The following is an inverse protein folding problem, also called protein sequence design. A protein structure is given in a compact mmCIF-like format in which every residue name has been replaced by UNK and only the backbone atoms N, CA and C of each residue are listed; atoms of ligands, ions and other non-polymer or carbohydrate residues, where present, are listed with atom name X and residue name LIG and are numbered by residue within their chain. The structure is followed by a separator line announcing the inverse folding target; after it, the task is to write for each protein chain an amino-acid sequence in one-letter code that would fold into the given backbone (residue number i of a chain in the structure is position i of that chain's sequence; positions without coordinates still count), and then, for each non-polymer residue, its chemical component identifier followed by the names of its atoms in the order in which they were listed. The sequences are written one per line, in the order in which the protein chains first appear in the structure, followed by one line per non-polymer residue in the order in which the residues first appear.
data_IF_573857166642
#
_entry.id   IF_573857166642
#
_cell.length_a   1.000
_cell.length_b   1.000
_cell.length_c   1.000
_cell.angle_alpha   90.00
_cell.angle_beta   90.00
_cell.angle_gamma   90.00
#
_symmetry.space_group_name_H-M   'P 1'
#
loop_
_entity.id
_entity.type
_entity.pdbx_description
1 polymer ?
#
# COMPACT_ATOMS: atom_id res chain seq x y z
N UNK A 1 9.23 -3.24 11.55
CA UNK A 1 9.98 -4.90 11.33
C UNK A 1 10.17 -5.01 9.98
N UNK A 2 10.97 -5.63 9.60
CA UNK A 2 11.10 -6.19 8.25
C UNK A 2 11.39 -7.65 8.51
N UNK A 3 10.72 -8.41 7.71
CA UNK A 3 10.76 -9.92 7.78
C UNK A 3 11.82 -10.33 7.22
N UNK A 4 12.09 -11.63 7.43
CA UNK A 4 13.49 -12.50 7.13
C UNK A 4 13.73 -12.77 5.46
N UNK A 5 12.52 -12.63 5.12
CA UNK A 5 12.53 -13.10 3.72
C UNK A 5 12.04 -12.09 2.76
N UNK A 6 11.57 -10.56 3.15
CA UNK A 6 11.36 -9.75 2.46
C UNK A 6 12.26 -8.72 1.46
N UNK A 7 11.75 -8.31 0.57
CA UNK A 7 12.66 -7.52 -0.52
C UNK A 7 12.51 -5.78 -0.29
N UNK A 8 13.51 -5.37 0.34
CA UNK A 8 13.37 -3.75 -0.08
C UNK A 8 14.51 -3.36 -0.95
N UNK A 9 13.62 -2.19 -1.72
CA UNK A 9 14.29 -1.87 -2.48
C UNK A 9 15.79 -0.48 -2.07
N UNK A 10 16.17 0.15 -2.94
CA UNK A 10 16.87 1.33 -2.85
C UNK A 10 15.52 2.77 -2.23
N UNK A 11 16.50 3.57 -1.13
CA UNK A 11 15.91 4.62 -0.82
C UNK A 11 14.31 4.63 -0.43
N UNK A 12 13.92 3.23 0.03
CA UNK A 12 12.76 3.14 0.56
C UNK A 12 12.42 3.67 1.71
N UNK A 13 11.59 4.34 2.30
CA UNK A 13 11.14 5.34 3.52
C UNK A 13 10.04 4.01 4.63
N UNK A 14 10.54 4.12 5.15
CA UNK A 14 9.60 2.81 6.31
C UNK A 14 9.37 3.73 7.25
N UNK A 15 8.01 3.99 7.56
CA UNK A 15 7.87 5.22 8.74
C UNK A 15 7.38 4.18 10.25
N UNK A 16 7.46 4.75 11.14
CA UNK A 16 7.27 4.49 12.45
C UNK A 16 6.23 3.06 12.80
N UNK A 17 6.45 2.10 13.06
CA UNK A 17 5.58 0.74 13.42
C UNK A 17 5.07 0.27 12.14
N UNK A 18 5.70 0.36 10.89
CA UNK A 18 5.76 -0.18 9.29
C UNK A 18 6.20 -1.63 9.85
N UNK A 19 5.25 -2.69 9.42
CA UNK A 19 5.80 -4.45 9.27
C UNK A 19 5.28 -4.82 8.07
N UNK A 20 6.56 -5.69 7.92
CA UNK A 20 6.88 -6.35 6.50
C UNK A 20 7.19 -7.45 6.90
N UNK A 21 6.17 -8.21 6.46
CA UNK A 21 5.79 -10.00 6.18
C UNK A 21 7.48 -10.24 5.79
N UNK A 22 7.91 -11.52 6.90
CA UNK A 22 8.83 -12.41 5.98
C UNK A 22 8.26 -13.74 6.04
N UNK A 23 7.59 -14.10 6.68
CA UNK A 23 7.09 -16.21 6.33
C UNK A 23 6.73 -16.22 5.10
N UNK A 24 7.72 -17.21 4.29
CA UNK A 24 7.34 -17.86 3.03
C UNK A 24 6.93 -19.18 3.39
N UNK A 25 5.04 -19.07 3.57
CA UNK A 25 4.98 -20.47 3.75
C UNK A 25 3.31 -20.53 2.53
N UNK A 26 2.99 -21.19 2.23
CA UNK A 26 3.36 -22.46 1.76
C UNK A 26 4.67 -22.44 1.10
N UNK A 27 5.74 -23.50 1.37
CA UNK A 27 7.06 -23.33 -0.03
C UNK A 27 6.43 -22.96 -1.41
N UNK A 28 7.30 -22.25 -2.02
CA UNK A 28 7.02 -21.38 -3.29
C UNK A 28 5.94 -19.99 -2.99
N UNK A 29 5.45 -19.52 -1.85
CA UNK A 29 5.10 -18.29 -1.57
C UNK A 29 5.91 -17.73 -1.94
N UNK A 30 5.32 -16.10 -2.78
CA UNK A 30 6.28 -15.18 -3.36
C UNK A 30 6.67 -13.98 -1.41
N UNK A 31 8.01 -13.76 -1.69
CA UNK A 31 8.27 -13.01 -0.39
C UNK A 31 7.19 -11.51 -0.96
N UNK A 32 7.42 -10.64 0.20
CA UNK A 32 7.07 -9.21 0.05
C UNK A 32 7.82 -8.38 -0.68
N UNK A 33 7.86 -7.74 -1.49
CA UNK A 33 8.79 -6.85 -2.25
C UNK A 33 8.35 -5.19 -1.91
N UNK A 34 9.08 -4.50 -1.51
CA UNK A 34 8.90 -3.04 -1.87
C UNK A 34 10.67 -2.25 -2.88
N UNK A 35 9.42 -1.93 -3.72
CA UNK A 35 10.82 -1.75 -5.36
C UNK A 35 11.01 0.04 -4.65
N UNK A 36 12.24 -0.04 -5.51
CA UNK A 36 12.75 1.37 -5.24
C UNK A 36 11.75 2.72 -5.06
N UNK A 37 12.43 3.21 -3.64
CA UNK A 37 11.60 4.92 -3.52
C UNK A 37 10.17 5.19 -3.21
N UNK A 38 9.97 4.07 -3.31
CA UNK A 38 8.64 3.93 -2.48
C UNK A 38 8.46 4.28 -0.60
N UNK A 39 7.53 4.74 -0.55
CA UNK A 39 7.15 5.70 0.78
C UNK A 39 6.18 4.47 1.75
N UNK A 40 6.38 3.82 2.53
CA UNK A 40 5.38 3.01 3.46
C UNK A 40 5.17 4.25 4.83
N UNK A 41 3.94 4.41 5.23
CA UNK A 41 3.54 5.19 6.22
C UNK A 41 3.54 4.78 7.39
N UNK A 42 3.25 5.04 8.41
CA UNK A 42 3.30 4.63 9.42
C UNK A 42 2.28 3.66 9.97
N UNK A 43 2.87 3.22 10.56
CA UNK A 43 1.71 1.65 11.06
C UNK A 43 1.18 0.45 9.56
N UNK A 44 1.83 1.43 8.69
CA UNK A 44 1.46 0.26 7.95
C UNK A 44 1.80 -1.02 7.42
N UNK A 45 0.99 -2.09 7.24
CA UNK A 45 1.30 -3.43 7.42
C UNK A 45 1.14 -4.14 6.03
N UNK A 46 2.54 -4.19 5.53
CA UNK A 46 2.30 -5.14 4.33
C UNK A 46 2.93 -7.01 4.47
N UNK A 47 2.00 -7.82 3.95
CA UNK A 47 2.11 -9.13 4.46
C UNK A 47 1.44 -9.87 3.27
N UNK A 48 2.16 -11.26 3.28
CA UNK A 48 1.70 -11.99 2.44
C UNK A 48 1.96 -11.51 0.58
N UNK A 49 3.45 -11.80 0.33
CA UNK A 49 3.96 -11.20 -0.74
C UNK A 49 3.35 -10.43 -1.50
N UNK A 50 2.86 -9.37 -0.99
CA UNK A 50 2.27 -8.50 -1.35
C UNK A 50 3.38 -7.42 -2.10
N UNK A 51 3.22 -6.89 -3.93
CA UNK A 51 4.20 -6.12 -4.23
C UNK A 51 3.95 -4.82 -4.26
N UNK A 52 4.87 -3.93 -3.36
CA UNK A 52 4.76 -2.56 -3.43
C UNK A 52 5.71 -2.09 -5.25
N UNK A 53 5.28 -1.48 -6.03
CA UNK A 53 6.14 -0.84 -7.02
C UNK A 53 6.72 0.24 -6.98
N UNK A 54 7.87 0.33 -7.67
CA UNK A 54 8.35 1.86 -7.32
C UNK A 54 7.77 3.32 -7.25
N UNK A 55 8.42 4.11 -6.72
CA UNK A 55 7.77 5.14 -5.99
C UNK A 55 6.19 4.88 -5.74
N UNK A 56 6.02 4.43 -5.45
CA UNK A 56 4.71 4.07 -4.76
C UNK A 56 4.36 4.35 -3.28
N UNK A 57 3.37 5.30 -2.82
CA UNK A 57 3.42 6.22 -1.59
C UNK A 57 2.71 5.39 -0.73
N UNK A 58 1.97 5.22 0.56
CA UNK A 58 1.31 3.85 1.25
C UNK A 58 1.08 5.12 2.16
N UNK A 59 -0.15 5.65 2.29
CA UNK A 59 -0.74 6.48 3.72
C UNK A 59 -0.19 6.02 4.62
N UNK A 60 -0.44 6.17 5.79
CA UNK A 60 -0.82 5.79 7.44
C UNK A 60 -1.55 4.51 7.68
N UNK A 61 -1.32 3.40 8.61
CA UNK A 61 -2.17 2.66 8.59
C UNK A 61 -2.99 1.72 7.48
N UNK A 62 -2.50 1.66 6.71
CA UNK A 62 -2.81 0.92 5.33
C UNK A 62 -2.05 -0.49 5.74
N UNK A 63 -3.66 -1.55 5.74
CA UNK A 63 -2.81 -3.00 5.98
C UNK A 63 -3.14 -3.43 4.25
N UNK A 64 -2.01 -4.17 3.77
CA UNK A 64 -2.40 -4.60 2.61
C UNK A 64 -1.69 -6.95 2.81
N UNK A 65 -2.38 -7.30 2.70
CA UNK A 65 -2.98 -8.91 2.52
C UNK A 65 -2.51 -9.32 1.11
N UNK A 66 -2.81 -10.83 0.81
CA UNK A 66 -2.99 -11.15 -0.50
C UNK A 66 -4.27 -11.17 -1.26
N UNK A 67 -5.19 -10.83 -0.16
CA UNK A 67 -6.49 -10.71 -0.29
C UNK A 67 -7.56 -9.00 0.07
N UNK A 68 -6.96 -8.27 0.33
CA UNK A 68 -7.39 -6.89 0.04
C UNK A 68 -7.62 -6.18 -0.74
N UNK A 69 -8.32 -6.02 -0.55
CA UNK A 69 -8.80 -5.29 -2.26
C UNK A 69 -8.71 -3.83 -2.65
N UNK A 70 -7.40 -3.52 -3.42
CA UNK A 70 -6.90 -2.44 -3.59
C UNK A 70 -7.52 -1.59 -5.11
N UNK A 71 -8.33 -0.80 -4.63
CA UNK A 71 -9.37 -0.45 -6.00
C UNK A 71 -9.15 1.00 -5.95
N UNK A 72 -8.71 1.89 -7.43
CA UNK A 72 -8.61 3.08 -8.36
C UNK A 72 -9.73 3.26 -8.11
N UNK A 73 -9.71 4.69 -7.82
CA UNK A 73 -11.01 5.32 -7.68
C UNK A 73 -10.78 6.52 -8.39
N UNK A 74 -9.52 6.44 -9.53
CA UNK A 74 -9.34 8.36 -9.98
C UNK A 74 -9.87 7.79 -10.86
N UNK A 75 -10.74 6.86 -11.94
CA UNK A 75 -11.39 6.98 -12.88
C UNK A 75 -12.94 6.88 -12.63
N UNK A 76 -13.16 7.00 -13.82
CA UNK A 76 -14.88 7.02 -13.94
C UNK A 76 -15.55 5.52 -13.20
N UNK A 77 -14.97 4.54 -13.33
CA UNK A 77 -15.28 3.06 -12.79
C UNK A 77 -14.22 2.62 -11.97
N UNK A 78 -14.52 2.04 -11.03
CA UNK A 78 -13.20 1.68 -9.70
C UNK A 78 -12.37 0.20 -10.54
N UNK A 79 -11.48 0.25 -10.48
CA UNK A 79 -10.77 -0.80 -11.05
C UNK A 79 -9.96 -1.36 -9.72
N UNK A 80 -10.22 -2.88 -9.74
CA UNK A 80 -9.68 -3.75 -8.59
C UNK A 80 -8.81 -4.41 -8.85
N UNK A 81 -7.23 -4.78 -7.68
CA UNK A 81 -6.74 -5.57 -7.93
C UNK A 81 -6.18 -6.36 -6.75
N UNK A 82 -5.93 -6.94 -6.18
CA UNK A 82 -5.04 -7.55 -5.23
C UNK A 82 -3.73 -7.84 -5.81
N UNK A 83 -2.78 -8.16 -3.87
CA UNK A 83 -1.39 -8.31 -4.26
C UNK A 83 -0.59 -7.44 -4.88
N UNK A 84 -0.70 -5.97 -5.27
CA UNK A 84 -0.20 -5.62 -5.93
C UNK A 84 -0.34 -3.95 -5.82
N UNK A 85 0.33 -3.12 -5.53
CA UNK A 85 -0.06 -1.43 -5.54
C UNK A 85 1.29 -1.19 -6.87
N UNK A 86 0.22 -0.39 -7.80
CA UNK A 86 1.05 0.11 -8.73
C UNK A 86 2.45 0.97 -8.78
N UNK A 87 3.30 1.50 -9.82
CA UNK A 87 4.29 2.39 -10.16
C UNK A 87 3.40 4.02 -9.14
N UNK A 88 4.07 4.43 -8.70
CA UNK A 88 3.86 5.73 -8.35
C UNK A 88 2.61 6.32 -7.52
N UNK A 89 1.55 4.95 -6.96
CA UNK A 89 0.35 5.28 -6.70
C UNK A 89 0.39 5.72 -4.66
N UNK A 90 -0.63 6.48 -5.43
CA UNK A 90 -1.04 6.86 -3.34
C UNK A 90 -1.89 6.57 -3.31
N UNK A 91 -1.53 5.58 -2.08
CA UNK A 91 -2.87 4.76 -1.55
C UNK A 91 -3.22 4.94 0.06
N UNK A 92 -4.28 5.57 0.12
CA UNK A 92 -5.03 5.59 1.66
C UNK A 92 -5.86 4.42 2.17
N UNK A 93 -5.87 4.25 3.19
CA UNK A 93 -6.97 2.98 3.83
C UNK A 93 -8.25 3.21 3.72
N UNK A 94 -9.34 2.56 3.31
CA UNK A 94 -10.80 2.76 3.12
C UNK A 94 -11.28 1.55 3.44
N UNK A 95 -12.99 1.50 3.36
CA UNK A 95 -13.44 0.70 3.50
C UNK A 95 -14.65 0.24 2.31
N UNK A 96 -14.83 -0.80 2.40
CA UNK A 96 -16.54 -1.33 1.40
C UNK A 96 -17.50 -1.71 2.32
N UNK A 97 -18.60 -1.93 2.01
CA UNK A 97 -19.86 -2.73 2.55
C UNK A 97 -19.76 -3.81 2.06
N UNK A 98 -19.72 -5.16 3.03
CA UNK A 98 -20.04 -6.73 2.59
C UNK A 98 -21.43 -7.23 3.29
N UNK A 99 -22.20 -7.68 2.10
CA UNK A 99 -23.02 -9.07 2.80
C UNK A 99 -22.59 -10.11 3.94
N UNK A 100 -23.19 -10.00 4.75
CA UNK A 100 -22.33 -11.03 5.88
C UNK A 100 -24.39 -11.88 6.12
N UNK A 101 -23.99 -12.91 6.69
CA UNK A 101 -25.59 -13.18 7.23
C UNK A 101 -26.61 -12.76 8.09
N UNK A 102 -25.75 -11.78 8.25
CA UNK A 102 -26.17 -11.15 10.04
C UNK A 102 -26.38 -9.43 9.83
N UNK A 103 -26.07 -9.37 8.50
CA UNK A 103 -26.20 -8.10 7.74
C UNK A 103 -25.30 -7.65 6.45
N UNK A 104 -25.20 -5.70 6.76
CA UNK A 104 -24.28 -5.78 5.88
C UNK A 104 -23.43 -4.62 6.56
N UNK A 105 -21.87 -5.10 6.82
CA UNK A 105 -20.85 -4.59 7.61
C UNK A 105 -19.86 -3.60 6.27
N UNK A 106 -19.09 -2.89 6.96
CA UNK A 106 -17.61 -2.43 6.24
C UNK A 106 -16.60 -2.85 6.42
N UNK A 107 -16.15 -3.61 5.51
CA UNK A 107 -14.51 -4.06 5.52
C UNK A 107 -13.63 -3.73 4.88
N UNK A 108 -12.32 -3.81 5.34
CA UNK A 108 -11.46 -3.06 4.88
C UNK A 108 -11.02 -3.36 3.35
N UNK A 109 -10.13 -2.09 3.15
CA UNK A 109 -9.63 -2.37 1.92
C UNK A 109 -8.85 -0.95 1.61
N UNK A 110 -8.20 -1.09 0.77
CA UNK A 110 -7.29 -0.06 -0.17
C UNK A 110 -7.46 1.15 -1.09
N UNK A 111 -7.30 2.48 -1.27
CA UNK A 111 -7.93 2.99 -2.23
C UNK A 111 -7.01 3.67 -2.84
N UNK A 112 -6.69 3.42 -3.93
CA UNK A 112 -5.63 4.33 -4.74
C UNK A 112 -6.20 5.91 -5.52
N UNK A 113 -5.96 6.78 -4.78
CA UNK A 113 -6.60 8.08 -5.34
C UNK A 113 -6.01 9.40 -5.99
N UNK A 114 -4.52 8.84 -6.29
CA UNK A 114 -3.63 9.33 -7.30
C UNK A 114 -2.65 8.98 -7.66
N UNK A 115 -1.92 9.41 -8.38
CA UNK A 115 -0.49 9.32 -9.08
C UNK A 115 0.95 10.34 -8.50
N UNK A 116 1.89 9.80 -8.32
CA UNK A 116 3.05 10.99 -7.30
C UNK A 116 3.11 11.15 -8.54
N UNK A 117 3.93 12.14 -8.92
CA UNK A 117 4.31 13.41 -9.52
C UNK A 117 6.16 12.91 -9.62
N UNK A 118 6.68 12.02 -10.52
CA UNK A 118 8.10 12.34 -10.92
C UNK A 118 9.14 13.31 -10.42
N UNK A 119 8.47 14.54 -10.96
CA UNK A 119 9.69 15.94 -11.38
C UNK A 119 10.01 16.42 -9.86
N UNK A 120 9.65 15.90 -8.83
CA UNK A 120 9.73 16.52 -7.52
C UNK A 120 10.37 16.17 -6.81
N UNK A 121 11.17 17.19 -6.25
CA UNK A 121 12.67 16.66 -4.62
C UNK A 121 11.74 15.89 -3.61
N UNK A 122 12.11 14.68 -3.61
CA UNK A 122 11.58 13.35 -2.83
C UNK A 122 10.82 14.01 -1.28
N UNK A 123 11.94 14.53 -0.65
CA UNK A 123 11.07 14.87 0.66
C UNK A 123 10.05 15.82 0.73
N UNK A 124 9.95 16.66 -0.06
CA UNK A 124 9.26 17.96 -0.12
C UNK A 124 7.88 17.84 -1.20
N UNK A 125 7.84 16.76 -2.10
CA UNK A 125 7.02 15.96 -2.96
C UNK A 125 6.26 14.78 -2.52
N UNK A 126 6.83 14.25 -1.23
CA UNK A 126 5.79 13.06 -0.44
C UNK A 126 5.20 13.81 0.13
N UNK A 127 5.80 14.97 1.36
CA UNK A 127 4.63 15.58 1.80
C UNK A 127 3.73 16.22 1.43
N UNK A 128 3.83 17.26 0.17
CA UNK A 128 2.95 18.00 -0.60
C UNK A 128 1.91 17.06 -1.71
N UNK A 129 2.41 15.65 -1.76
CA UNK A 129 1.20 15.05 -2.80
C UNK A 129 0.26 14.21 -1.58
N UNK A 130 0.99 13.74 -0.43
CA UNK A 130 -0.09 13.52 0.51
C UNK A 130 -0.94 14.48 1.18
N UNK A 131 -0.43 15.39 1.40
CA UNK A 131 -1.05 17.14 2.06
C UNK A 131 -2.21 17.07 0.71
N UNK A 132 -2.09 17.20 -0.61
CA UNK A 132 -2.73 17.32 -1.67
C UNK A 132 -4.13 16.57 -1.70
N UNK A 133 -3.64 14.97 -1.47
CA UNK A 133 -4.78 13.78 -1.29
C UNK A 133 -5.43 13.91 0.00
N UNK A 134 -5.25 14.38 1.25
CA UNK A 134 -5.90 14.81 2.70
C UNK A 134 -5.33 13.30 2.99
N UNK A 135 -4.17 13.13 2.89
CA UNK A 135 -3.45 12.19 3.42
C UNK A 135 -2.83 12.47 4.47
N UNK A 136 -2.92 11.92 5.85
CA UNK A 136 -1.77 12.19 6.75
C UNK A 136 -0.68 10.60 6.47
N UNK A 137 0.71 11.54 7.07
CA UNK A 137 1.80 10.94 7.13
C UNK A 137 2.16 10.02 8.42
#
# INVERSE_FOLDING_TARGET
TVGSCAQIGKNVHLSGGVGIGGVLEPAGAMPVVVEDGAFIGSRSIIVEGVRIKKGAVIGANVTLTASTPIIDVTGKEPVEVKGVVDENSVVIPGTRPKEFPSGVFNTPCALVIGKRKESTDEKTSLTDALRTFGVEV
#
